data_IF_397261593429
#
_entry.id   IF_397261593429
#
_cell.length_a   1.000
_cell.length_b   1.000
_cell.length_c   1.000
_cell.angle_alpha   90.00
_cell.angle_beta   90.00
_cell.angle_gamma   90.00
#
_symmetry.space_group_name_H-M   'P 1'
#
loop_
_entity.id
_entity.type
_entity.pdbx_description
1 polymer ?
#
# COMPACT_ATOMS: atom_id res chain seq x y z
N UNK A 1 -8.84 -94.80 13.07
CA UNK A 1 -9.63 -93.35 12.56
C UNK A 1 -9.70 -92.60 13.35
N UNK A 2 -8.80 -91.27 13.27
CA UNK A 2 -8.68 -90.34 14.65
C UNK A 2 -9.39 -88.91 13.59
N UNK A 3 -10.04 -88.23 14.17
CA UNK A 3 -10.91 -86.86 13.80
C UNK A 3 -10.34 -86.62 14.20
N UNK A 4 -9.99 -85.12 13.21
CA UNK A 4 -9.25 -84.02 13.64
C UNK A 4 -10.20 -82.87 13.63
N UNK A 5 -10.69 -82.66 15.26
CA UNK A 5 -11.07 -81.24 15.61
C UNK A 5 -10.45 -79.85 14.95
N UNK A 6 -10.72 -79.27 14.24
CA UNK A 6 -10.73 -78.20 13.62
C UNK A 6 -11.13 -76.71 14.76
N UNK A 7 -10.58 -76.08 15.34
CA UNK A 7 -10.61 -75.01 15.83
C UNK A 7 -10.93 -73.91 14.96
N UNK A 8 -11.53 -72.90 14.70
CA UNK A 8 -11.17 -71.33 14.30
C UNK A 8 -11.04 -70.76 14.97
N UNK A 9 -9.85 -69.93 14.87
CA UNK A 9 -8.88 -68.67 15.49
C UNK A 9 -9.24 -67.48 14.54
N UNK A 10 -10.60 -66.82 15.55
CA UNK A 10 -10.91 -65.51 15.21
C UNK A 10 -9.93 -64.56 15.49
N UNK A 11 -9.49 -63.88 14.91
CA UNK A 11 -8.60 -62.78 14.71
C UNK A 11 -9.18 -61.45 15.04
N UNK A 12 -9.25 -60.77 16.11
CA UNK A 12 -10.24 -59.52 16.56
C UNK A 12 -9.05 -58.34 15.89
N UNK A 13 -9.43 -57.76 15.00
CA UNK A 13 -8.31 -56.64 14.70
C UNK A 13 -9.20 -55.32 15.37
N UNK A 14 -8.26 -54.84 16.26
CA UNK A 14 -8.39 -53.92 17.26
C UNK A 14 -8.16 -52.44 16.34
N UNK A 15 -8.75 -51.87 15.60
CA UNK A 15 -8.53 -50.69 14.91
C UNK A 15 -8.22 -49.76 15.67
N UNK A 16 -7.00 -49.36 16.49
CA UNK A 16 -6.64 -48.03 17.17
C UNK A 16 -6.83 -46.82 16.23
N UNK A 17 -7.92 -46.00 16.71
CA UNK A 17 -7.94 -44.65 16.06
C UNK A 17 -7.17 -43.65 16.34
N UNK A 18 -6.08 -43.31 16.07
CA UNK A 18 -5.09 -41.99 16.29
C UNK A 18 -5.98 -40.72 16.06
N UNK A 19 -6.73 -40.47 17.05
CA UNK A 19 -7.29 -38.68 17.07
C UNK A 19 -6.07 -37.47 17.40
N UNK A 20 -5.49 -37.50 16.31
CA UNK A 20 -3.95 -36.63 16.22
C UNK A 20 -4.98 -35.14 16.33
N UNK A 21 -5.25 -34.77 17.61
CA UNK A 21 -5.42 -33.03 18.18
C UNK A 21 -4.53 -32.46 17.55
N UNK A 22 -4.06 -32.21 15.96
CA UNK A 22 -3.45 -30.85 16.32
C UNK A 22 -3.69 -29.62 16.71
N UNK A 23 -3.06 -29.59 17.67
CA UNK A 23 -3.79 -27.91 18.17
C UNK A 23 -2.76 -27.48 17.64
N UNK A 24 -3.74 -26.78 16.76
CA UNK A 24 -3.84 -24.96 15.78
C UNK A 24 -3.16 -23.94 16.78
N UNK A 25 -1.74 -23.48 17.05
CA UNK A 25 -1.46 -22.69 17.61
C UNK A 25 -1.93 -21.32 17.43
N UNK A 26 -2.89 -20.42 18.33
CA UNK A 26 -3.67 -19.26 18.05
C UNK A 26 -2.45 -18.51 17.58
N UNK A 27 -3.13 -17.71 16.63
CA UNK A 27 -2.09 -16.97 16.42
C UNK A 27 -1.97 -15.84 17.64
N UNK A 28 -0.44 -15.51 17.65
CA UNK A 28 0.15 -14.67 18.85
C UNK A 28 -0.56 -13.33 18.43
N UNK A 29 -1.08 -12.91 19.98
CA UNK A 29 -1.45 -11.53 20.22
C UNK A 29 -0.48 -10.56 20.07
N UNK A 30 -0.89 -9.64 18.90
CA UNK A 30 -0.04 -8.53 18.19
C UNK A 30 0.81 -8.08 19.51
N UNK A 31 2.04 -7.79 19.29
CA UNK A 31 2.47 -6.86 20.46
C UNK A 31 2.41 -5.70 20.55
N UNK A 32 1.92 -4.76 21.52
CA UNK A 32 1.62 -3.44 21.93
C UNK A 32 3.05 -2.82 22.14
N UNK A 33 3.95 -2.73 21.22
CA UNK A 33 5.29 -1.93 21.95
C UNK A 33 5.40 -0.85 20.82
N UNK A 34 4.76 0.49 21.46
CA UNK A 34 5.33 1.84 21.12
C UNK A 34 6.58 2.00 20.76
N UNK A 35 7.69 1.64 19.74
CA UNK A 35 9.02 2.19 20.38
C UNK A 35 8.57 3.84 20.20
N UNK A 36 9.64 4.29 21.53
CA UNK A 36 9.58 5.76 21.76
C UNK A 36 9.63 6.18 20.72
N UNK A 37 9.10 7.60 19.94
CA UNK A 37 9.92 8.35 18.82
C UNK A 37 10.03 7.85 17.57
N UNK A 38 9.19 6.55 17.48
CA UNK A 38 9.27 5.97 16.47
C UNK A 38 7.90 6.01 15.89
N UNK A 39 7.04 6.47 14.73
CA UNK A 39 5.88 6.26 14.25
C UNK A 39 5.93 5.34 13.14
N UNK A 40 4.54 4.99 12.20
CA UNK A 40 4.52 4.17 11.40
C UNK A 40 2.91 4.43 11.20
N UNK A 41 2.08 4.61 11.82
CA UNK A 41 0.79 4.72 11.88
C UNK A 41 -0.32 5.14 13.17
N UNK A 42 -0.65 6.18 12.74
CA UNK A 42 -2.14 7.11 14.14
C UNK A 42 -3.31 6.36 13.19
N UNK A 43 -3.91 6.17 14.79
CA UNK A 43 -5.35 5.75 14.87
C UNK A 43 -5.93 7.48 13.93
N UNK A 44 -6.76 7.20 13.18
CA UNK A 44 -7.40 8.38 12.74
C UNK A 44 -8.81 8.47 13.43
N UNK A 45 -8.67 9.59 13.98
CA UNK A 45 -9.71 10.22 14.91
C UNK A 45 -10.78 10.97 14.09
N UNK A 46 -10.37 11.64 12.86
CA UNK A 46 -11.61 12.45 12.38
C UNK A 46 -11.57 12.12 10.30
N UNK A 47 -11.53 10.75 10.82
CA UNK A 47 -11.70 10.06 9.04
C UNK A 47 -12.65 10.80 8.00
N UNK A 48 -13.89 10.98 8.38
CA UNK A 48 -15.15 11.44 8.09
C UNK A 48 -15.00 12.46 7.45
N UNK A 49 -14.43 13.40 8.31
CA UNK A 49 -14.09 14.69 7.38
C UNK A 49 -12.82 15.22 6.51
N UNK A 50 -11.25 13.88 6.80
CA UNK A 50 -10.61 14.18 6.17
C UNK A 50 -10.66 14.56 4.69
N UNK A 51 -9.93 15.67 4.00
CA UNK A 51 -9.94 15.63 2.50
C UNK A 51 -8.64 14.84 1.71
N UNK A 52 -9.33 14.32 1.17
CA UNK A 52 -8.69 13.05 0.28
C UNK A 52 -8.33 13.96 -1.03
N UNK A 53 -8.70 15.05 -1.47
CA UNK A 53 -8.45 15.28 -2.72
C UNK A 53 -6.82 16.34 -2.56
N UNK A 54 -6.49 17.49 -1.72
CA UNK A 54 -5.68 18.19 -0.95
C UNK A 54 -4.30 16.78 -0.36
N UNK A 55 -4.98 16.13 0.59
CA UNK A 55 -4.42 15.24 1.80
C UNK A 55 -4.48 15.99 2.84
N UNK A 56 -3.52 14.80 3.66
CA UNK A 56 -3.19 15.60 5.05
C UNK A 56 -2.30 16.80 5.57
N UNK A 57 -1.75 17.40 4.04
CA UNK A 57 -0.79 18.84 4.26
C UNK A 57 -1.87 19.99 3.86
N UNK A 58 -2.79 19.91 2.87
CA UNK A 58 -3.98 20.57 2.44
C UNK A 58 -3.60 21.16 1.42
N UNK A 59 -4.45 22.59 1.23
CA UNK A 59 -4.33 23.10 0.31
C UNK A 59 -3.26 23.96 -0.07
N UNK A 60 -2.78 24.29 1.43
CA UNK A 60 -2.00 25.63 1.33
C UNK A 60 -0.36 25.02 0.57
N UNK A 61 -0.25 23.64 1.04
CA UNK A 61 0.85 22.90 0.56
C UNK A 61 0.61 22.55 -0.64
N UNK A 62 -0.43 22.90 -1.75
CA UNK A 62 -0.61 21.96 -2.56
C UNK A 62 0.74 23.27 -4.00
N UNK A 63 0.78 22.38 -5.21
CA UNK A 63 1.53 23.19 -6.36
C UNK A 63 0.33 24.20 -6.88
N UNK A 64 0.95 25.53 -7.39
CA UNK A 64 -0.03 26.22 -7.92
C UNK A 64 -0.43 26.12 -9.50
N UNK A 65 -1.16 25.59 -10.08
CA UNK A 65 -0.93 25.04 -11.24
C UNK A 65 -0.56 26.23 -12.44
N UNK A 66 -0.46 27.44 -12.19
CA UNK A 66 -0.18 28.82 -12.87
C UNK A 66 0.82 29.01 -12.57
N UNK A 67 1.50 28.74 -11.88
CA UNK A 67 2.80 28.92 -11.23
C UNK A 67 4.02 28.85 -12.69
N UNK A 68 5.10 29.50 -12.89
CA UNK A 68 6.41 29.57 -13.39
C UNK A 68 7.10 28.31 -12.66
N UNK A 69 6.94 27.13 -12.85
CA UNK A 69 8.31 26.59 -11.85
C UNK A 69 10.05 26.65 -12.80
N UNK A 70 10.41 27.06 -11.85
CA UNK A 70 12.18 27.26 -12.74
C UNK A 70 13.08 26.15 -12.14
N UNK A 71 13.89 25.41 -13.38
CA UNK A 71 14.19 24.19 -13.26
C UNK A 71 15.69 23.86 -12.71
N UNK A 72 15.51 23.10 -11.66
CA UNK A 72 17.14 23.38 -10.41
C UNK A 72 18.01 22.29 -11.12
N UNK A 73 17.61 21.37 -11.69
CA UNK A 73 18.52 19.74 -11.05
C UNK A 73 17.51 18.92 -12.09
N UNK A 74 18.19 17.73 -12.91
CA UNK A 74 18.24 16.78 -13.51
C UNK A 74 18.18 15.40 -12.23
N UNK A 75 17.09 14.52 -12.42
CA UNK A 75 17.68 13.40 -11.27
C UNK A 75 18.06 12.08 -11.56
N UNK A 76 19.03 11.90 -11.36
CA UNK A 76 19.93 10.70 -12.32
C UNK A 76 19.15 8.98 -11.59
N UNK A 77 18.54 9.34 -10.35
CA UNK A 77 18.72 8.14 -9.95
C UNK A 77 16.46 7.91 -10.18
N UNK A 78 16.41 6.39 -10.58
CA UNK A 78 14.91 5.69 -10.39
C UNK A 78 14.50 5.37 -12.16
N UNK A 79 13.51 5.09 -12.84
CA UNK A 79 13.29 4.51 -13.64
C UNK A 79 12.16 5.38 -14.64
N UNK A 80 12.06 6.60 -13.85
CA UNK A 80 10.90 7.21 -14.37
C UNK A 80 12.43 9.35 -14.98
N UNK A 81 11.72 9.44 -15.34
CA UNK A 81 12.31 11.05 -15.67
C UNK A 81 11.85 11.81 -14.47
N UNK A 82 13.28 12.47 -13.63
CA UNK A 82 12.69 13.24 -12.62
C UNK A 82 13.42 14.80 -12.61
N UNK A 83 13.26 15.40 -11.93
CA UNK A 83 13.85 16.93 -11.57
C UNK A 83 13.70 17.16 -10.63
N UNK A 84 14.14 17.95 -10.35
CA UNK A 84 14.01 19.20 -8.87
C UNK A 84 13.62 20.45 -9.60
N UNK A 85 12.41 20.91 -9.23
CA UNK A 85 12.06 22.39 -9.53
C UNK A 85 11.60 23.21 -8.67
N UNK A 86 11.96 24.77 -8.80
CA UNK A 86 11.45 25.81 -7.52
C UNK A 86 10.24 26.94 -7.94
N UNK A 87 9.40 26.51 -7.06
CA UNK A 87 8.20 27.52 -7.18
C UNK A 87 8.70 29.01 -6.94
N UNK A 88 7.67 29.88 -7.70
CA UNK A 88 7.64 31.29 -7.01
C UNK A 88 7.95 31.85 -5.38
N UNK A 89 7.57 31.41 -4.76
CA UNK A 89 7.78 31.35 -3.27
C UNK A 89 8.94 30.59 -2.89
N UNK A 90 9.41 29.89 -3.45
CA UNK A 90 10.85 29.26 -3.03
C UNK A 90 10.98 27.81 -2.75
N UNK A 91 9.80 27.49 -2.72
CA UNK A 91 9.78 26.01 -2.38
C UNK A 91 10.28 25.12 -3.64
N UNK A 92 10.95 23.85 -2.95
CA UNK A 92 11.48 22.93 -4.37
C UNK A 92 10.66 21.93 -3.77
N UNK A 93 10.38 20.78 -5.14
CA UNK A 93 9.67 20.09 -5.59
C UNK A 93 10.21 19.60 -6.25
N UNK A 94 10.08 18.08 -5.70
CA UNK A 94 10.94 16.65 -6.91
C UNK A 94 9.44 16.42 -7.53
N UNK A 95 9.53 16.48 -9.10
CA UNK A 95 8.96 16.21 -10.17
C UNK A 95 9.04 15.06 -10.85
N UNK A 96 8.12 13.98 -10.51
CA UNK A 96 8.47 12.49 -11.56
C UNK A 96 7.53 12.91 -12.95
N UNK A 97 8.04 12.35 -14.14
CA UNK A 97 7.17 12.79 -15.23
C UNK A 97 7.10 11.14 -15.98
N UNK A 98 6.33 10.92 -16.40
CA UNK A 98 6.17 10.02 -17.84
C UNK A 98 6.91 10.24 -18.38
N UNK A 99 8.11 8.89 -19.21
CA UNK A 99 8.43 9.46 -20.82
C UNK A 99 7.62 9.22 -21.05
N UNK A 100 8.22 10.04 -22.30
CA UNK A 100 7.37 10.50 -24.06
C UNK A 100 7.28 8.86 -24.52
N UNK A 101 5.46 8.92 -24.61
CA UNK A 101 4.47 7.64 -25.21
C UNK A 101 4.13 6.37 -24.49
N UNK A 102 4.96 6.79 -23.08
CA UNK A 102 4.08 5.47 -22.20
C UNK A 102 2.95 6.14 -22.34
N UNK A 103 2.40 4.61 -21.81
CA UNK A 103 0.77 4.51 -21.13
C UNK A 103 0.76 4.49 -19.73
N UNK A 104 1.54 4.07 -19.41
CA UNK A 104 1.49 3.42 -18.16
C UNK A 104 2.39 4.27 -17.19
N UNK A 105 1.72 5.31 -16.25
CA UNK A 105 2.54 6.67 -15.55
C UNK A 105 2.45 6.26 -14.21
N UNK A 106 3.53 5.94 -13.00
CA UNK A 106 3.50 5.54 -11.10
C UNK A 106 2.41 6.90 -11.20
N UNK A 107 2.87 8.15 -11.37
CA UNK A 107 2.91 9.41 -10.66
C UNK A 107 1.50 9.55 -10.02
N UNK A 108 -0.06 9.72 -11.03
CA UNK A 108 -1.36 9.29 -10.56
C UNK A 108 -1.62 8.52 -9.28
N UNK A 109 -0.97 6.83 -10.04
CA UNK A 109 -1.33 5.81 -8.93
C UNK A 109 -0.36 6.23 -7.56
N UNK A 110 0.79 6.76 -7.55
CA UNK A 110 1.09 6.86 -6.46
C UNK A 110 0.77 8.49 -5.43
N UNK A 111 0.09 9.54 -5.67
CA UNK A 111 -0.66 10.46 -5.28
C UNK A 111 -1.87 9.26 -4.84
N UNK A 112 -2.79 8.69 -5.50
CA UNK A 112 -4.21 8.15 -4.80
C UNK A 112 -3.62 7.64 -3.79
N UNK A 113 -2.67 6.22 -3.85
CA UNK A 113 -2.29 5.92 -2.68
C UNK A 113 -1.66 6.68 -1.50
N UNK A 114 -1.07 7.80 -1.65
CA UNK A 114 -0.40 8.27 -0.79
C UNK A 114 -2.15 9.18 -0.10
N UNK A 115 -2.93 9.91 -0.56
CA UNK A 115 -4.45 9.95 -0.15
C UNK A 115 -4.68 8.65 0.98
N UNK A 116 -5.17 7.52 -0.14
CA UNK A 116 -5.89 6.58 0.85
C UNK A 116 -5.02 5.97 2.21
N UNK A 117 -3.65 5.67 2.03
CA UNK A 117 -3.03 5.41 2.83
C UNK A 117 -3.20 6.63 4.50
N UNK A 118 -2.72 7.74 4.08
CA UNK A 118 -2.83 9.11 4.79
C UNK A 118 -4.23 9.20 5.17
N UNK A 119 -5.19 8.77 5.00
CA UNK A 119 -6.83 8.60 5.23
C UNK A 119 -7.14 7.69 5.97
N UNK A 120 -6.36 6.38 6.28
CA UNK A 120 -6.22 5.38 7.10
C UNK A 120 -5.15 5.47 8.22
N UNK A 121 -4.27 6.53 8.42
CA UNK A 121 -3.22 6.86 9.45
C UNK A 121 -1.67 6.45 9.30
N UNK A 122 -1.89 6.36 7.99
CA UNK A 122 -0.33 6.03 7.90
C UNK A 122 0.61 7.39 6.93
N UNK A 123 1.38 7.36 7.57
CA UNK A 123 2.30 8.22 7.39
C UNK A 123 2.57 9.02 5.55
N UNK A 124 2.16 9.97 5.35
CA UNK A 124 3.14 10.23 3.95
C UNK A 124 3.26 11.67 3.70
N UNK A 125 4.45 11.97 2.94
CA UNK A 125 4.83 12.81 2.57
C UNK A 125 3.98 14.24 1.63
N UNK A 126 4.02 15.35 2.01
CA UNK A 126 3.05 15.99 0.56
C UNK A 126 3.29 15.45 -0.64
N UNK A 127 2.33 15.16 -1.20
CA UNK A 127 2.28 14.83 -2.67
C UNK A 127 1.60 14.93 -3.18
N UNK A 128 1.34 15.48 -4.47
CA UNK A 128 0.44 16.19 -5.56
C UNK A 128 0.27 16.23 -6.99
N UNK A 129 -0.46 16.15 -8.15
CA UNK A 129 -0.57 15.75 -8.85
C UNK A 129 -1.07 17.07 -10.11
N UNK A 130 0.12 17.07 -10.82
CA UNK A 130 -0.34 18.43 -11.90
C UNK A 130 -0.73 17.97 -13.34
N UNK A 131 -2.13 17.84 -14.00
CA UNK A 131 -2.42 17.79 -15.43
C UNK A 131 -0.67 18.34 -16.33
N UNK A 132 -0.75 19.53 -16.51
CA UNK A 132 0.81 20.28 -17.05
C UNK A 132 1.33 21.37 -16.03
N UNK A 133 2.31 22.07 -16.42
CA UNK A 133 3.06 22.80 -15.57
C UNK A 133 3.78 23.71 -16.51
N UNK A 134 3.84 25.12 -15.98
CA UNK A 134 5.07 26.17 -16.75
C UNK A 134 6.39 25.80 -16.24
N UNK A 135 7.39 25.62 -16.61
CA UNK A 135 8.65 24.94 -16.46
C UNK A 135 9.59 26.62 -17.47
N UNK A 136 10.39 27.25 -16.47
CA UNK A 136 11.38 27.93 -17.23
C UNK A 136 13.08 27.55 -16.90
N UNK A 137 13.70 26.90 -18.01
CA UNK A 137 14.89 26.47 -18.02
C UNK A 137 16.21 27.37 -19.01
N UNK A 138 16.76 26.76 -19.11
CA UNK A 138 18.41 27.74 -20.11
C UNK A 138 17.33 27.87 -21.62
N UNK A 139 16.46 27.01 -22.18
CA UNK A 139 15.74 26.99 -23.05
C UNK A 139 14.75 28.03 -23.09
N UNK A 140 14.18 28.43 -22.33
CA UNK A 140 12.73 29.73 -21.84
C UNK A 140 11.40 28.82 -20.77
N UNK A 141 10.66 29.52 -21.42
CA UNK A 141 9.59 29.18 -20.55
C UNK A 141 9.03 28.76 -21.56
N UNK A 142 8.38 27.34 -21.20
CA UNK A 142 7.59 26.21 -21.82
C UNK A 142 6.73 25.91 -21.37
N UNK A 143 5.89 24.88 -21.73
CA UNK A 143 4.78 24.16 -21.12
C UNK A 143 5.24 22.64 -20.67
N UNK A 144 5.06 21.96 -19.78
CA UNK A 144 5.94 20.39 -19.53
C UNK A 144 4.23 19.62 -19.59
N UNK A 145 4.54 18.15 -19.98
CA UNK A 145 3.58 17.42 -19.62
C UNK A 145 3.33 16.92 -17.98
N UNK A 146 2.32 16.93 -17.43
CA UNK A 146 2.11 16.41 -16.34
C UNK A 146 2.75 15.57 -15.37
N UNK A 147 3.00 15.50 -14.28
CA UNK A 147 3.83 15.00 -13.28
C UNK A 147 3.28 14.61 -11.98
N UNK A 148 4.21 14.14 -10.98
CA UNK A 148 3.56 14.11 -9.65
C UNK A 148 5.16 14.61 -9.04
N UNK A 149 4.35 16.08 -8.06
CA UNK A 149 5.07 17.36 -7.69
C UNK A 149 4.87 16.18 -6.08
N UNK A 150 6.36 16.18 -5.37
CA UNK A 150 6.42 16.17 -4.15
C UNK A 150 7.36 17.01 -3.41
N UNK A 151 6.42 17.88 -2.38
CA UNK A 151 7.28 19.15 -1.82
C UNK A 151 8.72 18.36 -0.77
N UNK A 152 9.57 19.66 -1.06
CA UNK A 152 10.64 18.87 -0.02
C UNK A 152 10.42 19.65 0.85
N UNK A 153 9.48 18.84 2.34
CA UNK A 153 9.25 19.87 3.35
C UNK A 153 10.05 19.98 4.44
N UNK A 154 10.28 21.15 4.73
CA UNK A 154 11.36 21.68 5.89
C UNK A 154 11.12 20.52 6.75
N UNK A 155 9.96 20.30 7.58
CA UNK A 155 10.42 19.92 8.64
C UNK A 155 10.33 18.39 8.37
N UNK A 156 10.39 17.25 7.19
CA UNK A 156 10.74 16.09 7.21
C UNK A 156 11.66 16.08 6.39
N UNK A 157 13.20 15.96 7.05
CA UNK A 157 14.05 15.25 6.31
C UNK A 157 14.73 14.31 6.63
N UNK A 158 14.83 13.21 5.42
CA UNK A 158 15.06 12.31 4.46
C UNK A 158 16.51 11.45 5.75
N UNK A 159 16.03 10.61 6.60
CA UNK A 159 17.15 10.00 7.12
C UNK A 159 18.00 8.31 6.22
N UNK A 160 17.13 8.49 5.64
CA UNK A 160 17.24 6.84 4.76
C UNK A 160 16.15 5.99 4.37
N UNK A 161 16.47 4.56 3.86
CA UNK A 161 15.62 3.65 4.06
C UNK A 161 15.05 2.49 5.20
N UNK A 162 14.25 2.44 5.36
CA UNK A 162 13.75 1.25 6.73
C UNK A 162 13.28 -0.20 5.69
N UNK A 163 13.53 -0.93 6.03
CA UNK A 163 13.39 -2.81 5.58
C UNK A 163 12.47 -3.07 6.27
N UNK A 164 11.11 -3.55 5.37
CA UNK A 164 10.20 -4.68 5.43
C UNK A 164 10.84 -5.55 6.43
N UNK A 165 11.92 -6.43 6.53
CA UNK A 165 12.43 -7.33 7.06
C UNK A 165 12.64 -7.04 8.51
N UNK A 166 13.03 -5.92 8.69
CA UNK A 166 13.63 -5.48 10.06
C UNK A 166 13.48 -4.32 10.13
N UNK A 167 12.34 -4.06 11.09
CA UNK A 167 12.14 -2.43 12.06
C UNK A 167 10.80 -2.85 12.94
N UNK A 168 10.78 -2.07 13.47
CA UNK A 168 10.17 -2.27 14.80
C UNK A 168 8.90 -2.55 15.47
N UNK A 169 7.97 -2.24 14.15
CA UNK A 169 6.99 -2.58 14.07
C UNK A 169 6.38 -4.14 13.48
N UNK A 170 7.37 -5.01 13.28
CA UNK A 170 7.07 -6.54 13.01
C UNK A 170 6.41 -7.31 13.96
N UNK A 171 4.95 -7.82 13.25
CA UNK A 171 3.99 -8.59 14.29
C UNK A 171 3.30 -7.56 14.86
N UNK A 172 3.24 -6.28 14.56
CA UNK A 172 1.57 -5.40 15.03
C UNK A 172 1.20 -5.03 14.42
N UNK A 173 -0.44 -5.20 14.29
CA UNK A 173 -1.58 -4.95 13.53
C UNK A 173 -1.48 -3.90 12.61
N UNK A 174 -1.41 -2.83 13.03
CA UNK A 174 -0.82 -1.62 11.61
C UNK A 174 0.35 -2.20 10.97
N UNK A 175 1.38 -3.07 11.17
CA UNK A 175 2.32 -3.64 10.09
C UNK A 175 1.65 -4.79 9.16
N UNK A 176 0.92 -5.30 10.12
CA UNK A 176 0.73 -6.22 9.08
C UNK A 176 -0.86 -5.80 8.39
N UNK A 177 -1.76 -4.67 8.51
CA UNK A 177 -2.45 -4.34 8.22
C UNK A 177 -1.73 -3.14 6.49
N UNK A 178 -0.62 -2.38 6.80
CA UNK A 178 0.41 -2.03 6.18
C UNK A 178 0.07 -3.14 4.61
N UNK A 179 0.82 -3.78 5.25
CA UNK A 179 1.18 -5.18 4.04
C UNK A 179 -0.27 -5.63 4.07
N UNK A 180 -1.36 -5.98 4.23
CA UNK A 180 -2.82 -6.20 3.46
C UNK A 180 -3.01 -5.08 2.83
N UNK A 181 -2.91 -3.55 2.89
CA UNK A 181 -2.85 -2.62 2.02
C UNK A 181 -1.78 -2.74 0.99
N UNK A 182 -0.72 -3.26 0.55
CA UNK A 182 -0.23 -3.16 -0.31
C UNK A 182 -0.27 -4.66 -1.24
N UNK A 183 -0.98 -5.36 -0.72
CA UNK A 183 -1.85 -6.92 -1.31
C UNK A 183 -2.80 -6.36 -1.79
N UNK A 184 -3.67 -5.41 -1.29
CA UNK A 184 -4.44 -5.30 -2.08
C UNK A 184 -4.52 -4.04 -3.08
N UNK A 185 -4.10 -2.84 -3.23
CA UNK A 185 -3.29 -2.74 -3.94
C UNK A 185 -2.41 -2.55 -5.26
N UNK A 186 -2.28 -4.21 -5.20
CA UNK A 186 -1.63 -5.16 -6.07
C UNK A 186 -0.25 -4.01 -6.46
N UNK A 187 0.86 -3.53 -5.21
CA UNK A 187 1.95 -3.03 -5.27
C UNK A 187 2.87 -4.20 -5.09
N UNK A 188 3.56 -4.20 -6.20
CA UNK A 188 4.31 -5.67 -6.91
C UNK A 188 6.08 -5.11 -6.76
N UNK A 189 6.27 -3.82 -5.78
CA UNK A 189 7.65 -3.07 -5.95
C UNK A 189 7.31 -2.69 -4.32
N UNK A 190 7.71 -3.83 -3.64
CA UNK A 190 8.18 -4.09 -2.15
C UNK A 190 9.23 -3.98 -1.80
N UNK A 191 10.62 -2.99 -2.73
CA UNK A 191 11.62 -2.96 -2.37
C UNK A 191 12.04 -2.24 -1.18
N UNK A 192 12.82 -1.94 -0.08
CA UNK A 192 13.08 -1.73 0.75
C UNK A 192 13.67 -0.12 0.48
N UNK A 193 14.45 0.25 -0.39
CA UNK A 193 14.83 1.72 -1.39
C UNK A 193 13.54 2.37 -1.43
N UNK A 194 12.29 1.63 -1.72
CA UNK A 194 10.75 2.83 -1.76
C UNK A 194 10.45 3.21 -0.93
N UNK A 195 10.77 2.68 0.47
CA UNK A 195 10.56 3.32 1.92
C UNK A 195 11.30 4.41 2.16
N UNK A 196 11.28 5.23 3.09
CA UNK A 196 11.74 6.72 3.69
C UNK A 196 11.23 6.81 5.29
N UNK A 197 12.50 6.64 6.09
CA UNK A 197 12.92 7.15 7.11
C UNK A 197 12.75 8.31 7.15
N UNK A 198 11.73 9.26 7.44
CA UNK A 198 12.23 10.60 7.92
C UNK A 198 12.18 11.23 9.12
N UNK A 199 12.97 11.90 9.82
CA UNK A 199 12.87 12.76 10.93
C UNK A 199 11.88 13.84 10.27
N UNK A 200 10.83 14.08 11.70
CA UNK A 200 9.76 14.90 11.62
C UNK A 200 9.97 15.59 12.74
N UNK A 201 9.86 17.06 12.80
CA UNK A 201 9.90 18.05 13.72
C UNK A 201 8.45 18.78 13.75
N UNK A 202 7.94 18.84 14.86
CA UNK A 202 7.23 19.52 15.57
C UNK A 202 7.49 20.29 16.73
N UNK A 203 7.70 21.45 16.70
CA UNK A 203 8.54 22.54 17.71
C UNK A 203 9.32 21.80 18.11
N UNK A 204 9.74 21.55 19.33
CA UNK A 204 10.85 20.69 19.87
C UNK A 204 10.66 18.85 20.60
N UNK A 205 9.72 18.59 19.60
CA UNK A 205 9.46 16.89 19.06
C UNK A 205 10.14 16.79 18.08
N UNK A 206 10.43 15.66 18.16
CA UNK A 206 11.44 14.41 16.82
C UNK A 206 10.70 13.40 16.78
N UNK A 207 10.23 13.23 15.74
CA UNK A 207 9.50 11.94 15.19
C UNK A 207 10.13 11.23 14.60
N UNK A 208 10.31 9.55 14.57
CA UNK A 208 10.51 8.76 13.14
C UNK A 208 9.61 8.41 12.42
N UNK A 209 9.05 8.78 11.30
CA UNK A 209 7.92 8.59 10.43
C UNK A 209 8.70 7.35 9.81
N UNK A 210 7.84 6.48 9.57
CA UNK A 210 8.21 4.59 8.60
C UNK A 210 7.25 5.08 7.65
N UNK A 211 7.26 5.60 6.40
CA UNK A 211 7.05 5.94 5.11
C UNK A 211 7.18 4.94 4.30
N UNK A 212 6.08 4.49 3.30
CA UNK A 212 6.07 3.82 2.28
C UNK A 212 5.94 5.02 1.15
N UNK A 213 7.29 5.32 0.48
CA UNK A 213 6.98 6.40 -0.21
C UNK A 213 6.85 6.21 -1.67
N UNK A 214 7.39 4.95 -2.34
CA UNK A 214 7.40 4.81 -4.09
C UNK A 214 6.56 3.98 -4.46
N UNK A 215 5.03 4.06 -4.06
CA UNK A 215 4.14 3.37 -3.86
C UNK A 215 3.44 3.07 -5.76
N UNK A 216 3.94 3.89 -6.64
CA UNK A 216 3.42 3.96 -8.15
C UNK A 216 3.30 2.47 -8.80
N UNK A 217 3.97 1.28 -8.19
CA UNK A 217 4.03 0.20 -9.13
C UNK A 217 2.68 0.06 -8.59
N UNK A 218 1.20 0.29 -8.55
CA UNK A 218 0.58 -0.42 -8.18
C UNK A 218 -0.86 -0.12 -9.19
N UNK A 219 -1.66 -0.65 -8.51
CA UNK A 219 -3.05 -0.44 -9.19
C UNK A 219 -3.17 -1.40 -11.03
N UNK A 220 -2.48 -2.50 -11.01
CA UNK A 220 -2.48 -2.38 -12.55
C UNK A 220 -2.36 -4.16 -12.14
N UNK A 221 -1.64 -5.14 -12.85
CA UNK A 221 -1.40 -6.45 -12.77
C UNK A 221 0.20 -6.46 -12.02
N UNK A 222 0.43 -7.57 -11.95
CA UNK A 222 1.58 -8.07 -11.40
C UNK A 222 2.40 -8.99 -12.46
N UNK A 223 2.07 -8.79 -13.58
CA UNK A 223 3.19 -9.27 -14.61
C UNK A 223 4.43 -9.09 -14.18
N UNK A 224 5.56 -10.43 -14.85
CA UNK A 224 6.53 -9.93 -14.07
C UNK A 224 7.51 -9.24 -14.84
N UNK A 225 7.26 -9.13 -16.25
CA UNK A 225 8.00 -8.86 -16.85
C UNK A 225 7.80 -7.32 -17.78
N UNK A 226 6.14 -6.92 -17.68
CA UNK A 226 5.97 -5.88 -17.82
C UNK A 226 4.49 -5.62 -17.22
N UNK A 227 4.72 -4.86 -16.02
CA UNK A 227 3.50 -4.79 -15.06
C UNK A 227 2.94 -3.61 -15.37
N UNK A 228 2.10 -3.94 -15.81
CA UNK A 228 0.87 -2.37 -16.30
C UNK A 228 0.73 -1.70 -14.95
N UNK A 229 0.80 -0.22 -14.51
CA UNK A 229 0.42 0.45 -13.56
C UNK A 229 -0.20 1.53 -13.62
N UNK A 230 -1.48 1.32 -12.56
CA UNK A 230 -2.25 2.58 -13.04
C UNK A 230 -3.76 1.73 -14.54
N UNK A 231 -3.82 0.49 -14.44
CA UNK A 231 -4.42 -0.01 -15.65
C UNK A 231 -5.50 -0.67 -14.83
N UNK A 232 -6.83 0.12 -15.16
CA UNK A 232 -8.06 -0.52 -14.46
C UNK A 232 -8.21 -2.04 -15.18
N UNK A 233 -8.23 -2.48 -16.14
CA UNK A 233 -8.48 -3.66 -16.78
C UNK A 233 -7.70 -4.49 -16.44
N UNK A 234 -6.40 -4.22 -15.87
CA UNK A 234 -4.87 -5.55 -15.21
C UNK A 234 -5.90 -5.31 -14.22
N UNK A 235 -6.00 -4.63 -13.48
CA UNK A 235 -6.09 -4.34 -11.96
C UNK A 235 -7.76 -5.05 -11.54
N UNK A 236 -8.74 -4.78 -12.49
CA UNK A 236 -9.92 -5.71 -12.34
C UNK A 236 -9.67 -7.71 -12.96
N UNK A 237 -9.06 -7.28 -13.08
CA UNK A 237 -8.25 -9.43 -13.52
C UNK A 237 -7.06 -10.04 -12.81
N UNK A 238 -6.80 -9.00 -11.46
CA UNK A 238 -6.19 -9.65 -10.36
C UNK A 238 -6.51 -9.68 -8.52
N UNK A 239 -6.42 -11.21 -8.97
CA UNK A 239 -7.11 -11.64 -7.50
C UNK A 239 -6.42 -11.25 -6.57
N UNK A 240 -6.87 -10.62 -5.49
CA UNK A 240 -6.67 -10.26 -4.26
C UNK A 240 -6.48 -11.24 -3.00
N UNK A 241 -7.15 -12.16 -2.63
CA UNK A 241 -7.18 -13.19 -1.66
C UNK A 241 -7.62 -14.67 -2.95
N UNK A 242 -6.82 -15.45 -2.25
CA UNK A 242 -6.53 -17.09 -2.64
C UNK A 242 -7.13 -18.02 -2.14
N UNK A 243 -6.79 -17.71 -0.68
CA UNK A 243 -7.88 -18.46 0.21
C UNK A 243 -7.43 -18.35 2.10
N UNK A 244 -7.49 -19.27 2.83
CA UNK A 244 -6.69 -19.84 3.86
C UNK A 244 -6.26 -20.63 4.02
N UNK A 245 -4.70 -20.81 4.25
CA UNK A 245 -4.08 -22.04 4.78
C UNK A 245 -3.54 -21.82 6.01
N UNK A 246 -3.48 -22.91 7.22
CA UNK A 246 -2.64 -22.43 8.72
C UNK A 246 -2.71 -21.59 9.12
N UNK A 247 -4.44 -20.69 8.92
CA UNK A 247 -4.56 -19.73 9.67
C UNK A 247 -4.13 -18.66 9.02
N UNK A 248 -3.41 -18.19 7.98
CA UNK A 248 -2.62 -17.23 7.01
C UNK A 248 -3.42 -17.16 6.11
N UNK A 249 -3.56 -15.98 5.48
CA UNK A 249 -4.07 -16.11 4.45
C UNK A 249 -3.15 -15.65 2.85
N UNK A 250 -3.78 -16.66 2.43
CA UNK A 250 -3.16 -16.78 0.95
C UNK A 250 -3.44 -15.41 -0.11
N UNK A 251 -2.60 -14.76 -0.50
CA UNK A 251 -2.62 -13.81 -1.53
C UNK A 251 -2.12 -14.11 -2.71
N UNK A 252 -2.77 -13.52 -3.66
CA UNK A 252 -2.56 -13.40 -5.22
C UNK A 252 -1.18 -12.86 -5.80
N UNK A 253 -1.03 -12.14 -4.83
CA UNK A 253 0.57 -11.28 -4.94
C UNK A 253 1.46 -12.34 -5.90
N UNK A 254 2.26 -11.47 -6.79
CA UNK A 254 3.20 -11.96 -7.58
C UNK A 254 4.41 -11.35 -7.77
N UNK A 255 4.48 -10.29 -7.10
CA UNK A 255 5.64 -9.09 -6.33
C UNK A 255 7.00 -9.40 -5.75
N UNK A 256 8.10 -8.60 -5.64
CA UNK A 256 8.76 -8.47 -5.38
C UNK A 256 8.59 -8.72 -3.62
N UNK A 257 9.41 -9.56 -2.55
CA UNK A 257 9.33 -9.46 -1.97
C UNK A 257 7.97 -10.85 -0.92
N UNK A 258 7.74 -11.97 -1.59
CA UNK A 258 6.40 -12.58 -2.03
C UNK A 258 6.37 -13.22 -0.43
N UNK A 259 7.47 -13.57 0.54
CA UNK A 259 7.77 -14.11 1.83
C UNK A 259 7.65 -12.69 2.68
N UNK A 260 7.14 -11.55 2.75
CA UNK A 260 6.55 -10.74 3.52
C UNK A 260 4.72 -10.65 4.61
N UNK A 261 4.52 -11.50 3.27
CA UNK A 261 3.46 -12.07 3.85
C UNK A 261 2.64 -13.09 3.56
N UNK A 262 3.54 -13.93 3.28
CA UNK A 262 3.43 -15.83 3.58
C UNK A 262 3.55 -16.03 4.72
N UNK A 263 2.73 -16.85 5.31
CA UNK A 263 2.02 -17.32 6.73
C UNK A 263 2.58 -16.53 7.95
N UNK A 264 2.08 -15.34 7.48
CA UNK A 264 2.33 -13.66 8.00
C UNK A 264 0.92 -13.71 8.70
N UNK A 265 0.05 -12.91 7.75
CA UNK A 265 -1.01 -12.23 7.46
C UNK A 265 -2.40 -13.10 8.16
N UNK A 266 -2.88 -12.98 8.69
CA UNK A 266 -4.50 -13.25 9.29
C UNK A 266 -5.53 -12.79 9.14
N UNK A 267 -6.48 -13.90 8.54
CA UNK A 267 -7.52 -13.37 8.52
C UNK A 267 -8.03 -11.77 9.24
N UNK A 268 -8.01 -12.14 10.44
CA UNK A 268 -8.00 -10.73 10.80
C UNK A 268 -7.30 -9.94 10.90
N UNK A 269 -6.32 -10.03 10.69
CA UNK A 269 -5.51 -8.31 9.95
C UNK A 269 -6.12 -7.92 8.62
N UNK A 270 -5.99 -8.78 7.79
CA UNK A 270 -7.31 -8.79 6.70
C UNK A 270 -8.12 -7.74 6.64
N UNK A 271 -9.36 -8.23 7.91
CA UNK A 271 -10.28 -7.71 7.82
C UNK A 271 -10.15 -6.36 8.87
N UNK A 272 -8.97 -6.34 9.08
CA UNK A 272 -8.54 -4.83 9.96
C UNK A 272 -8.57 -3.87 9.01
N UNK A 273 -8.03 -4.23 8.50
CA UNK A 273 -7.11 -3.44 7.21
C UNK A 273 -8.13 -2.71 6.04
N UNK A 274 -9.09 -3.43 6.01
CA UNK A 274 -10.43 -3.60 4.97
C UNK A 274 -11.41 -2.60 6.01
N UNK A 275 -11.44 -3.20 7.17
CA UNK A 275 -12.49 -2.29 7.74
C UNK A 275 -12.16 -0.69 8.34
N UNK A 276 -10.72 -0.51 8.31
CA UNK A 276 -10.13 0.88 7.86
C UNK A 276 -10.41 1.57 6.52
N UNK A 277 -10.33 1.00 5.78
CA UNK A 277 -10.44 1.24 4.14
C UNK A 277 -12.13 1.46 3.98
N UNK A 278 -12.53 0.59 4.18
CA UNK A 278 -14.31 0.66 4.08
C UNK A 278 -15.18 2.20 5.21
N UNK A 279 -14.39 2.74 5.76
CA UNK A 279 -14.98 3.85 6.56
C UNK A 279 -14.52 5.13 5.10
N UNK A 280 -14.16 5.18 4.46
CA UNK A 280 -14.26 6.17 3.27
C UNK A 280 -15.36 6.19 2.65
N UNK A 281 -15.87 7.47 2.97
CA UNK A 281 -17.32 8.01 1.88
C UNK A 281 -16.95 7.64 0.65
N UNK A 282 -17.87 7.47 -0.32
CA UNK A 282 -18.05 7.63 -1.88
C UNK A 282 -17.09 8.80 -1.76
N UNK A 283 -17.36 9.98 -1.70
CA UNK A 283 -17.05 11.49 -2.35
C UNK A 283 -15.02 11.29 -1.58
N UNK A 284 -14.74 10.74 -0.50
CA UNK A 284 -13.80 10.83 -0.36
C UNK A 284 -12.68 9.51 -1.25
N UNK A 285 -13.51 8.57 -1.46
CA UNK A 285 -12.79 7.45 -2.32
C UNK A 285 -12.86 8.58 -4.54
N UNK A 286 -13.71 9.33 -4.52
CA UNK A 286 -13.25 9.96 -6.06
C UNK A 286 -12.96 11.15 -5.62
N UNK A 287 -12.38 12.11 -4.67
CA UNK A 287 -11.31 13.11 -4.85
C UNK A 287 -10.09 12.37 -4.42
N UNK A 288 -9.96 10.88 -3.85
CA UNK A 288 -8.11 10.79 -3.88
C UNK A 288 -8.26 10.61 -5.64
N UNK A 289 -8.98 9.97 -6.37
CA UNK A 289 -8.66 9.40 -7.59
C UNK A 289 -8.46 10.76 -8.45
N UNK A 290 -9.30 11.63 -8.24
CA UNK A 290 -9.80 13.24 -8.98
C UNK A 290 -8.09 13.81 -8.17
N UNK A 291 -7.48 13.83 -7.06
CA UNK A 291 -6.85 14.04 -7.18
C UNK A 291 -5.25 13.66 -8.09
N UNK A 292 -5.11 12.18 -8.00
CA UNK A 292 -4.46 11.43 -8.88
C UNK A 292 -4.73 12.06 -10.60
N UNK A 293 -5.39 12.98 -10.40
CA UNK A 293 -6.02 13.30 -12.33
C UNK A 293 -6.87 12.14 -12.89
N UNK A 294 -7.47 10.82 -12.59
CA UNK A 294 -7.82 10.03 -12.70
C UNK A 294 -9.24 10.83 -13.60
N UNK A 295 -9.83 10.50 -14.57
CA UNK A 295 -10.85 10.74 -15.34
C UNK A 295 -11.87 9.78 -14.40
N UNK A 296 -13.10 10.47 -13.74
CA UNK A 296 -14.53 9.88 -13.08
C UNK A 296 -14.80 8.41 -13.41
N UNK A 297 -14.43 8.01 -14.83
CA UNK A 297 -15.45 6.57 -15.25
C UNK A 297 -14.24 5.24 -15.35
N UNK A 298 -12.68 5.79 -15.39
CA UNK A 298 -12.15 4.81 -14.70
C UNK A 298 -11.60 5.54 -13.38
N UNK A 299 -11.93 6.15 -12.64
CA UNK A 299 -11.77 5.98 -11.19
C UNK A 299 -12.72 5.00 -10.48
N UNK A 300 -14.19 5.31 -11.16
CA UNK A 300 -15.17 4.45 -10.23
C UNK A 300 -14.73 2.48 -10.71
N UNK A 301 -14.08 2.58 -11.53
CA UNK A 301 -13.83 1.23 -11.79
C UNK A 301 -12.87 0.51 -11.04
N UNK A 302 -11.70 1.39 -10.55
CA UNK A 302 -11.01 1.34 -9.32
C UNK A 302 -11.53 1.23 -8.16
N UNK A 303 -12.60 1.89 -7.94
CA UNK A 303 -13.21 2.17 -6.52
C UNK A 303 -14.13 0.46 -6.40
N UNK A 304 -14.63 0.40 -7.40
CA UNK A 304 -15.62 -0.83 -7.54
C UNK A 304 -14.60 -2.32 -7.45
N UNK A 305 -13.41 -2.06 -8.02
CA UNK A 305 -12.49 -2.98 -7.58
C UNK A 305 -11.82 -3.41 -6.41
N UNK A 306 -11.35 -2.23 -5.83
CA UNK A 306 -11.11 -1.76 -4.76
C UNK A 306 -12.25 -2.03 -3.19
N UNK A 307 -12.84 -2.16 -3.41
CA UNK A 307 -14.56 -2.00 -2.61
C UNK A 307 -14.69 -3.96 -2.38
N UNK A 308 -14.49 -4.65 -3.90
CA UNK A 308 -14.71 -6.03 -4.00
C UNK A 308 -13.60 -6.78 -3.01
N UNK A 309 -12.41 -6.12 -3.44
CA UNK A 309 -11.15 -6.91 -2.70
C UNK A 309 -11.39 -6.17 -0.75
N UNK A 310 -12.13 -5.21 -0.46
CA UNK A 310 -12.38 -5.09 0.71
C UNK A 310 -13.19 -5.80 1.60
N UNK A 311 -14.51 -6.32 0.80
CA UNK A 311 -15.38 -6.91 0.75
C UNK A 311 -14.69 -8.84 1.13
N UNK A 312 -13.60 -9.22 0.07
CA UNK A 312 -13.38 -10.32 0.66
C UNK A 312 -12.33 -10.36 1.65
N UNK A 313 -11.80 -9.27 1.80
CA UNK A 313 -11.23 -9.23 3.15
C UNK A 313 -12.01 -9.07 4.63
N UNK A 314 -12.81 -8.43 4.29
CA UNK A 314 -13.84 -8.25 5.30
C UNK A 314 -14.67 -9.99 6.04
N UNK A 315 -15.10 -10.22 5.06
CA UNK A 315 -15.41 -11.82 5.01
C UNK A 315 -14.50 -13.11 5.68
N UNK A 316 -13.63 -12.85 5.77
CA UNK A 316 -12.44 -14.15 5.67
C UNK A 316 -12.83 -14.48 7.22
N UNK A 317 -12.96 -13.66 7.94
CA UNK A 317 -13.17 -14.36 9.63
C UNK A 317 -14.70 -14.99 9.54
N UNK A 318 -15.73 -14.79 8.39
CA UNK A 318 -17.31 -14.97 8.56
C UNK A 318 -16.79 -16.68 8.38
N UNK A 319 -16.26 -16.86 7.24
CA UNK A 319 -15.71 -18.01 6.38
C UNK A 319 -14.99 -19.00 7.21
N UNK A 320 -14.04 -18.16 7.85
CA UNK A 320 -13.26 -19.04 9.14
C UNK A 320 -14.00 -19.95 10.10
N UNK A 321 -15.09 -19.06 10.54
CA UNK A 321 -15.92 -19.97 11.02
C UNK A 321 -16.69 -20.61 10.92
N UNK A 322 -17.65 -20.56 9.46
CA UNK A 322 -18.35 -21.44 9.07
C UNK A 322 -17.74 -22.97 8.76
N UNK A 323 -16.86 -23.68 8.82
CA UNK A 323 -15.87 -24.22 8.24
C UNK A 323 -15.20 -24.92 9.67
#
# INVERSE_FOLDING_TARGET
MIERVFVPLTAAVLTVTFTSCVRVKAPASHPSAAVPGASLWEKPTDLATRDLYYGPWGRDCAPDPKATYTFVELKHSGVNLGMTVRDPQGREWSVKQPYPGAEDFEGPVEVVLSRLLSAVGYHQPPVYFLPAFTLKDDWGTHIEPGGRFRLDEPTLKSEGSWSWQENPFIGTRPYQGLLVLMMMFDNTDLKNSNNTLYERRKGDLVEQWYVVRDIGAALGDSFRFAPRKGNAAAFERERFILGVSNGFVDFGYKGWYEKLVRDRITPDDAAWASNLMAQLSDRQWRDAFRAGGYEPRVADRFIRTLRQKMDEGQNLTRRASAE
#
